data_IF_976120407096
#
_entry.id   IF_976120407096
#
_cell.length_a   1.000
_cell.length_b   1.000
_cell.length_c   1.000
_cell.angle_alpha   90.00
_cell.angle_beta   90.00
_cell.angle_gamma   90.00
#
_symmetry.space_group_name_H-M   'P 1'
#
loop_
_entity.id
_entity.type
_entity.pdbx_description
1 polymer ?
#
# COMPACT_ATOMS: atom_id res chain seq x y z
N UNK A 1 3.58 -7.84 -5.43
CA UNK A 1 3.92 -6.36 -4.95
C UNK A 1 4.85 -5.72 -6.64
N UNK A 2 5.18 -6.60 -6.73
CA UNK A 2 6.21 -5.51 -8.02
C UNK A 2 5.43 -5.11 -9.25
N UNK A 3 4.27 -5.65 -10.01
CA UNK A 3 3.16 -4.71 -10.52
C UNK A 3 2.64 -3.73 -9.68
N UNK A 4 2.31 -3.82 -8.82
CA UNK A 4 2.58 -2.30 -7.92
C UNK A 4 3.48 -0.91 -7.79
N UNK A 5 4.26 -1.69 -7.49
CA UNK A 5 5.73 -1.37 -7.47
C UNK A 5 5.88 -0.67 -8.94
N UNK A 6 5.50 -1.04 -9.67
CA UNK A 6 5.46 -0.25 -11.16
C UNK A 6 4.53 0.57 -11.24
N UNK A 7 3.32 0.92 -11.12
CA UNK A 7 2.41 1.58 -10.60
C UNK A 7 2.47 2.91 -10.05
N UNK A 8 2.95 2.35 -8.40
CA UNK A 8 3.05 3.22 -7.87
C UNK A 8 4.10 2.99 -6.30
N UNK A 9 5.48 3.27 -6.51
CA UNK A 9 6.30 3.25 -5.42
C UNK A 9 6.37 3.40 -4.23
N UNK A 10 5.50 3.97 -4.22
CA UNK A 10 5.42 4.79 -2.93
C UNK A 10 4.23 4.04 -1.87
N UNK A 11 3.00 3.36 -2.89
CA UNK A 11 2.56 2.65 -2.56
C UNK A 11 2.82 1.13 -2.01
N UNK A 12 3.25 1.06 -2.69
CA UNK A 12 4.38 -0.26 -2.62
C UNK A 12 5.20 -0.56 -1.28
N UNK A 13 6.00 0.71 -1.35
CA UNK A 13 6.60 0.82 0.33
C UNK A 13 5.68 1.08 1.19
N UNK A 14 4.36 1.57 1.29
CA UNK A 14 2.76 1.61 2.20
C UNK A 14 3.04 0.02 2.68
N UNK A 15 2.83 -0.96 1.70
CA UNK A 15 1.99 -2.43 1.71
C UNK A 15 3.11 -3.08 2.81
N UNK A 16 4.84 -2.57 2.26
CA UNK A 16 5.79 -3.49 2.44
C UNK A 16 5.98 -3.14 4.17
N UNK A 17 6.25 -1.84 4.65
CA UNK A 17 6.49 -1.55 5.87
C UNK A 17 4.77 -1.99 6.90
N UNK A 18 3.99 -2.18 6.35
CA UNK A 18 2.38 -2.51 7.08
C UNK A 18 1.83 -3.56 7.10
N UNK A 19 2.27 -4.30 6.38
CA UNK A 19 2.03 -6.17 6.00
C UNK A 19 3.10 -6.94 6.25
N UNK A 20 4.55 -6.49 6.06
CA UNK A 20 5.51 -7.19 6.15
C UNK A 20 6.76 -6.31 7.28
N UNK A 21 6.31 -5.36 7.83
CA UNK A 21 7.35 -4.68 8.52
C UNK A 21 6.47 -4.35 9.77
N UNK A 22 4.69 -4.67 9.88
CA UNK A 22 4.00 -4.48 11.02
C UNK A 22 3.62 -3.28 11.55
N UNK A 23 4.06 -2.19 10.83
CA UNK A 23 3.91 -0.77 11.06
C UNK A 23 2.48 -0.58 10.91
N UNK A 24 1.82 0.47 11.96
CA UNK A 24 1.04 1.53 12.50
C UNK A 24 0.59 2.37 11.24
N UNK A 25 -0.32 3.37 11.01
CA UNK A 25 0.13 4.01 10.05
C UNK A 25 0.49 5.58 10.42
N UNK A 26 0.61 5.93 11.37
CA UNK A 26 1.35 6.08 12.22
C UNK A 26 3.00 6.32 12.03
N UNK A 27 3.02 4.90 12.59
CA UNK A 27 4.68 4.78 12.31
C UNK A 27 5.09 4.98 11.01
N UNK A 28 4.64 4.47 9.61
CA UNK A 28 4.61 4.45 8.42
C UNK A 28 4.59 6.07 8.11
N UNK A 29 3.45 6.95 8.46
CA UNK A 29 3.73 8.38 7.78
C UNK A 29 5.33 9.04 8.44
N UNK A 30 5.50 8.97 9.88
CA UNK A 30 6.65 8.92 10.30
C UNK A 30 8.18 8.69 9.13
N UNK A 31 7.89 7.08 8.93
CA UNK A 31 8.91 6.91 8.14
C UNK A 31 8.97 7.40 6.93
N UNK A 32 7.54 7.87 6.60
CA UNK A 32 8.13 8.30 5.28
C UNK A 32 7.82 9.77 5.05
N UNK A 33 7.72 10.65 5.84
CA UNK A 33 8.08 12.12 6.66
C UNK A 33 6.95 12.72 5.92
N UNK A 34 5.36 11.91 5.76
CA UNK A 34 3.95 12.27 5.61
C UNK A 34 3.30 12.79 6.20
N UNK A 35 2.06 13.36 6.58
CA UNK A 35 1.00 13.38 7.19
C UNK A 35 0.17 11.90 7.23
N UNK A 36 -0.36 11.48 8.62
CA UNK A 36 -1.05 10.63 8.67
C UNK A 36 -2.30 10.29 7.68
N UNK A 37 -2.92 11.44 7.51
CA UNK A 37 -3.65 11.31 6.70
C UNK A 37 -3.83 10.92 4.67
N UNK A 38 -2.29 11.59 4.85
CA UNK A 38 -2.12 11.08 3.43
C UNK A 38 -1.34 9.65 3.55
N UNK A 39 -1.33 8.80 4.50
CA UNK A 39 -1.18 7.23 4.33
C UNK A 39 -2.44 6.34 4.41
N UNK A 40 -3.17 7.23 5.02
CA UNK A 40 -4.60 6.57 4.88
C UNK A 40 -5.33 6.56 3.81
N UNK A 41 -5.00 7.41 3.08
CA UNK A 41 -5.51 8.04 1.54
C UNK A 41 -4.74 6.92 0.56
N UNK A 42 -3.83 6.86 0.66
CA UNK A 42 -3.39 5.64 -0.33
C UNK A 42 -3.19 4.39 0.25
N UNK A 43 -3.29 4.09 1.50
CA UNK A 43 -3.67 2.95 1.90
C UNK A 43 -4.94 2.37 1.50
N UNK A 44 -6.00 3.10 1.50
CA UNK A 44 -7.23 3.40 0.28
C UNK A 44 -7.24 2.64 -0.83
N UNK A 45 -6.36 3.81 -1.58
CA UNK A 45 -6.16 3.06 -2.97
C UNK A 45 -5.56 1.81 -2.98
N UNK A 46 -4.50 1.71 -2.08
CA UNK A 46 -3.65 0.33 -2.04
C UNK A 46 -4.76 -1.15 -2.37
N UNK A 47 -5.66 -1.06 -0.88
CA UNK A 47 -6.97 -1.86 -0.95
C UNK A 47 -7.57 -1.74 -2.07
N UNK A 48 -8.05 -0.89 -2.71
CA UNK A 48 -8.97 -1.38 -3.76
C UNK A 48 -7.85 -1.70 -5.16
N UNK A 49 -6.50 -1.62 -5.15
CA UNK A 49 -5.73 -2.35 -6.39
C UNK A 49 -5.68 -3.31 -5.98
N UNK A 50 -5.43 -3.77 -5.14
CA UNK A 50 -5.19 -5.28 -4.50
C UNK A 50 -6.55 -6.52 -4.77
N UNK A 51 -7.66 -5.84 -4.04
CA UNK A 51 -8.73 -6.37 -4.24
C UNK A 51 -8.52 -6.96 -5.72
N UNK A 52 -8.98 -5.45 -7.30
CA UNK A 52 -8.77 -5.51 -8.56
C UNK A 52 -8.09 -6.85 -8.72
N UNK A 53 -6.79 -6.94 -8.36
CA UNK A 53 -5.57 -7.25 -9.07
C UNK A 53 -6.15 -9.06 -8.22
N UNK A 54 -5.90 -9.13 -7.32
CA UNK A 54 -6.81 -10.63 -7.01
C UNK A 54 -7.90 -10.86 -7.54
N UNK A 55 -8.84 -10.08 -7.88
CA UNK A 55 -10.32 -10.95 -8.61
C UNK A 55 -9.72 -11.17 -9.70
N UNK A 56 -8.66 -10.83 -10.35
CA UNK A 56 -8.34 -10.44 -12.34
C UNK A 56 -7.76 -12.15 -12.13
N UNK A 57 -6.93 -12.31 -10.95
CA UNK A 57 -6.00 -13.51 -11.06
C UNK A 57 -6.77 -14.59 -10.88
N UNK A 58 -8.30 -14.26 -10.29
CA UNK A 58 -9.45 -15.77 -10.55
C UNK A 58 -9.80 -15.97 -11.44
N UNK A 59 -10.32 -15.48 -12.64
CA UNK A 59 -10.63 -15.79 -14.00
C UNK A 59 -9.58 -16.55 -14.68
N UNK A 60 -8.90 -16.76 -14.21
CA UNK A 60 -7.65 -17.74 -15.36
C UNK A 60 -7.54 -19.16 -14.73
#
# INVERSE_FOLDING_TARGET
LAKLAEVDPRQATIVELRFFGGLSVAEVAEVLGVSKRTVESEWTMVRAWLRRELLSEKSS
#
